data_IF_060971188986
#
_entry.id   IF_060971188986
#
_cell.length_a   1.000
_cell.length_b   1.000
_cell.length_c   1.000
_cell.angle_alpha   90.00
_cell.angle_beta   90.00
_cell.angle_gamma   90.00
#
_symmetry.space_group_name_H-M   'P 1'
#
loop_
_entity.id
_entity.type
_entity.pdbx_description
1 polymer ?
#
# COMPACT_ATOMS: atom_id res chain seq x y z
N UNK A 1 37.18 -53.63 -50.22
CA UNK A 1 37.72 -52.30 -49.40
C UNK A 1 36.74 -50.84 -49.04
N UNK A 2 36.03 -51.06 -48.21
CA UNK A 2 34.95 -50.54 -47.45
C UNK A 2 35.17 -48.97 -47.25
N UNK A 3 35.03 -48.09 -47.45
CA UNK A 3 35.05 -46.52 -47.32
C UNK A 3 33.92 -46.59 -46.58
N UNK A 4 34.10 -46.38 -44.97
CA UNK A 4 32.99 -45.98 -43.56
C UNK A 4 33.37 -44.07 -44.09
N UNK A 5 31.88 -43.63 -44.52
CA UNK A 5 31.90 -41.97 -44.12
C UNK A 5 31.10 -42.10 -42.84
N UNK A 6 32.10 -41.94 -41.90
CA UNK A 6 31.79 -41.06 -40.30
C UNK A 6 31.11 -39.94 -40.48
N UNK A 7 29.88 -39.22 -40.38
CA UNK A 7 29.06 -37.99 -40.48
C UNK A 7 28.51 -37.49 -39.01
N UNK A 8 29.63 -36.29 -38.80
CA UNK A 8 30.08 -35.95 -37.14
C UNK A 8 28.28 -34.67 -37.38
N UNK A 9 27.04 -35.51 -36.68
CA UNK A 9 26.49 -34.46 -36.36
C UNK A 9 26.48 -33.85 -35.30
N UNK A 10 26.93 -32.55 -35.43
CA UNK A 10 27.06 -31.02 -34.54
C UNK A 10 25.89 -31.24 -33.65
N UNK A 11 26.06 -31.37 -32.35
CA UNK A 11 24.29 -30.98 -31.29
C UNK A 11 24.79 -29.74 -30.81
N UNK A 12 23.94 -28.22 -31.61
CA UNK A 12 24.65 -27.39 -31.15
C UNK A 12 23.12 -27.27 -29.46
N UNK A 13 23.66 -27.23 -28.39
CA UNK A 13 23.08 -27.16 -27.97
C UNK A 13 22.86 -25.62 -26.99
N UNK A 14 21.71 -24.98 -27.26
CA UNK A 14 21.55 -23.65 -27.63
C UNK A 14 20.77 -23.79 -25.73
N UNK A 15 21.99 -22.85 -25.29
CA UNK A 15 21.67 -23.31 -23.33
C UNK A 15 20.45 -21.31 -23.38
N UNK A 16 19.40 -22.21 -22.96
CA UNK A 16 18.35 -21.27 -22.42
C UNK A 16 18.62 -20.87 -21.14
N UNK A 17 19.61 -19.78 -20.98
CA UNK A 17 19.71 -19.36 -19.61
C UNK A 17 18.52 -18.41 -19.16
N UNK A 18 17.85 -19.38 -18.96
CA UNK A 18 16.54 -18.46 -17.81
C UNK A 18 17.23 -18.35 -16.53
N UNK A 19 17.63 -17.63 -16.88
CA UNK A 19 17.54 -16.44 -15.15
C UNK A 19 16.48 -16.24 -14.35
N UNK A 20 16.44 -17.90 -13.75
CA UNK A 20 15.42 -17.34 -12.69
C UNK A 20 15.61 -16.60 -11.38
N UNK A 21 15.00 -15.58 -11.67
CA UNK A 21 14.97 -14.37 -10.29
C UNK A 21 14.29 -15.26 -9.22
N UNK A 22 15.44 -14.90 -8.26
CA UNK A 22 15.08 -15.17 -6.90
C UNK A 22 14.39 -15.16 -6.17
N UNK A 23 12.86 -15.84 -6.28
CA UNK A 23 11.38 -15.36 -5.59
C UNK A 23 11.91 -14.21 -4.15
N UNK A 24 12.90 -13.90 -3.74
CA UNK A 24 13.55 -13.56 -2.50
C UNK A 24 14.76 -12.05 -2.55
N UNK A 25 15.06 -11.60 -3.89
CA UNK A 25 15.97 -10.54 -3.99
C UNK A 25 15.21 -9.52 -3.27
N UNK A 26 15.73 -8.53 -3.01
CA UNK A 26 14.72 -7.18 -2.08
C UNK A 26 14.92 -6.65 -3.65
N UNK A 27 15.87 -6.65 -4.64
CA UNK A 27 15.90 -5.59 -5.83
C UNK A 27 14.21 -6.02 -6.96
N UNK A 28 13.38 -6.96 -6.65
CA UNK A 28 12.65 -7.40 -6.93
C UNK A 28 11.41 -5.89 -7.08
N UNK A 29 11.00 -4.94 -5.93
CA UNK A 29 10.77 -4.01 -5.84
C UNK A 29 10.98 -2.70 -6.48
N UNK A 30 12.36 -2.29 -6.91
CA UNK A 30 13.12 -1.20 -7.69
C UNK A 30 13.64 -1.88 -8.30
N UNK A 31 13.90 -0.76 -9.38
CA UNK A 31 15.23 -0.90 -10.70
C UNK A 31 16.14 -0.74 -10.27
N UNK A 32 17.13 -0.88 -11.25
CA UNK A 32 18.45 -0.56 -11.03
C UNK A 32 18.80 0.97 -10.39
N UNK A 33 17.56 1.95 -10.56
CA UNK A 33 17.87 3.24 -9.44
C UNK A 33 17.13 3.34 -8.16
N UNK A 34 16.45 2.20 -8.00
CA UNK A 34 16.29 2.26 -6.87
C UNK A 34 14.58 2.98 -6.54
N UNK A 35 13.94 2.81 -8.20
CA UNK A 35 12.49 3.25 -8.50
C UNK A 35 11.91 2.37 -8.49
N UNK A 36 10.69 2.35 -7.80
CA UNK A 36 9.64 1.58 -7.92
C UNK A 36 9.37 0.95 -9.16
N UNK A 37 9.39 -0.09 -9.45
CA UNK A 37 9.00 -0.56 -11.17
C UNK A 37 8.09 -1.93 -11.29
N UNK A 38 8.52 -2.76 -10.35
CA UNK A 38 7.36 -4.38 -10.36
C UNK A 38 7.32 -4.69 -9.02
N UNK A 39 6.05 -4.90 -8.57
CA UNK A 39 5.90 -5.80 -6.99
C UNK A 39 5.15 -6.95 -7.50
N UNK A 40 5.89 -7.99 -7.38
CA UNK A 40 4.87 -9.25 -7.69
C UNK A 40 4.33 -9.77 -5.75
N UNK A 41 4.46 -9.52 -5.08
CA UNK A 41 3.57 -9.19 -3.76
C UNK A 41 4.40 -10.71 -3.33
N UNK A 42 5.26 -11.54 -3.67
CA UNK A 42 5.58 -12.75 -3.34
C UNK A 42 6.25 -12.67 -1.83
N UNK A 43 7.15 -12.04 -1.65
CA UNK A 43 7.77 -11.64 -0.33
C UNK A 43 7.39 -11.17 0.76
N UNK A 44 6.92 -11.93 1.89
CA UNK A 44 6.31 -11.53 2.99
C UNK A 44 7.37 -11.98 4.29
N UNK A 45 7.07 -10.99 5.22
CA UNK A 45 7.56 -11.60 7.13
C UNK A 45 6.70 -10.67 7.64
N UNK A 46 6.57 -11.95 8.43
CA UNK A 46 5.85 -11.23 10.16
C UNK A 46 6.46 -10.99 11.32
N UNK A 47 5.88 -10.10 12.08
CA UNK A 47 6.86 -9.26 13.03
C UNK A 47 5.84 -9.60 14.03
N UNK A 48 6.25 -10.12 15.59
CA UNK A 48 4.88 -10.80 16.15
C UNK A 48 5.16 -9.84 17.49
N UNK A 49 4.01 -9.14 17.59
CA UNK A 49 3.38 -9.26 18.89
C UNK A 49 2.29 -9.12 19.91
N UNK A 50 2.79 -9.21 20.77
CA UNK A 50 1.76 -9.68 22.33
C UNK A 50 1.16 -8.32 22.63
N UNK A 51 0.12 -9.11 22.39
CA UNK A 51 -1.24 -7.85 23.51
C UNK A 51 -1.18 -8.03 24.95
N UNK A 52 -1.56 -6.68 25.60
CA UNK A 52 -1.75 -6.87 26.50
C UNK A 52 -3.08 -8.09 27.38
N UNK A 53 -2.34 -8.51 28.07
CA UNK A 53 -3.31 -9.65 29.03
C UNK A 53 -4.89 -9.44 28.79
N UNK A 54 -5.01 -7.83 29.19
CA UNK A 54 -6.58 -7.04 29.74
C UNK A 54 -7.61 -7.04 28.61
N UNK A 55 -6.65 -7.47 27.22
CA UNK A 55 -7.28 -7.38 25.96
C UNK A 55 -7.56 -9.57 25.10
N UNK A 56 -6.67 -9.57 25.19
CA UNK A 56 -6.44 -11.10 24.79
C UNK A 56 -4.99 -12.13 25.25
N UNK A 57 -4.01 -11.18 25.69
CA UNK A 57 -2.40 -12.01 26.11
C UNK A 57 -1.98 -12.64 24.78
N UNK A 58 -2.58 -12.61 23.34
CA UNK A 58 -2.35 -13.27 22.47
C UNK A 58 -1.08 -12.47 21.56
N UNK A 59 -0.33 -13.66 20.95
CA UNK A 59 0.31 -13.03 20.06
C UNK A 59 -0.01 -13.22 18.50
N UNK A 60 -0.38 -11.51 17.82
CA UNK A 60 -1.01 -11.32 16.61
C UNK A 60 0.86 -10.97 15.57
N UNK A 61 0.23 -11.81 14.68
CA UNK A 61 1.02 -11.67 13.70
C UNK A 61 1.02 -10.32 12.77
N UNK A 62 1.83 -9.16 12.58
CA UNK A 62 2.00 -8.17 12.00
C UNK A 62 2.87 -8.47 10.70
N UNK A 63 2.03 -8.47 9.22
CA UNK A 63 2.50 -8.75 8.11
C UNK A 63 3.24 -7.70 7.51
N UNK A 64 3.98 -7.96 6.40
CA UNK A 64 4.62 -7.03 6.03
C UNK A 64 5.05 -7.22 4.76
N UNK A 65 5.51 -6.70 3.86
CA UNK A 65 6.25 -6.89 2.26
C UNK A 65 7.62 -6.24 2.45
N UNK A 66 8.53 -7.51 2.07
CA UNK A 66 10.32 -7.71 2.12
C UNK A 66 10.50 -8.83 2.70
N UNK A 67 11.90 -8.87 2.79
CA UNK A 67 13.06 -9.79 3.01
C UNK A 67 13.50 -9.24 4.54
N UNK A 68 13.40 -10.33 5.75
CA UNK A 68 13.76 -10.06 7.09
C UNK A 68 14.71 -11.02 7.32
N UNK A 69 16.53 -10.89 8.02
CA UNK A 69 17.24 -11.83 8.00
C UNK A 69 16.16 -12.64 8.78
N UNK A 70 16.48 -13.97 8.77
CA UNK A 70 16.21 -15.05 9.38
C UNK A 70 16.29 -14.83 11.02
N UNK A 71 17.04 -14.43 11.63
CA UNK A 71 17.70 -14.36 12.69
C UNK A 71 17.45 -13.12 13.60
N UNK A 72 16.29 -12.23 12.82
CA UNK A 72 15.69 -11.10 13.38
C UNK A 72 15.07 -11.60 14.75
N UNK A 73 14.70 -10.25 15.56
CA UNK A 73 13.91 -10.68 17.07
C UNK A 73 12.66 -10.44 16.65
N UNK A 74 11.72 -11.53 16.52
CA UNK A 74 10.32 -11.02 16.04
C UNK A 74 10.00 -10.19 17.01
N UNK A 75 10.49 -9.56 18.10
CA UNK A 75 9.47 -8.75 19.17
C UNK A 75 10.00 -7.15 18.86
N UNK A 76 10.97 -7.14 17.67
CA UNK A 76 11.32 -6.14 17.54
C UNK A 76 10.48 -4.95 16.70
N UNK A 77 9.95 -4.19 17.14
CA UNK A 77 8.44 -3.42 16.90
C UNK A 77 8.91 -2.43 15.84
N UNK A 78 9.97 -1.84 15.25
CA UNK A 78 10.75 -1.24 14.36
C UNK A 78 11.60 -2.38 13.06
N UNK A 79 10.74 -4.19 13.51
CA UNK A 79 11.34 -4.86 12.11
C UNK A 79 11.05 -4.18 10.56
N UNK A 80 11.08 -3.70 9.61
CA UNK A 80 11.32 -3.72 8.33
C UNK A 80 12.36 -3.72 7.42
N UNK A 81 11.95 -4.38 6.34
CA UNK A 81 12.70 -4.29 5.16
C UNK A 81 13.54 -3.04 5.03
N UNK A 82 14.24 -2.30 4.64
CA UNK A 82 14.79 -0.78 4.69
C UNK A 82 14.55 -0.86 3.68
N UNK A 83 14.28 -1.81 2.33
CA UNK A 83 15.05 -2.04 1.33
C UNK A 83 13.60 -2.01 0.33
N UNK A 84 12.40 -2.35 1.15
CA UNK A 84 10.58 -2.16 0.63
C UNK A 84 10.46 -1.54 0.78
N UNK A 85 9.97 -0.35 0.10
CA UNK A 85 9.18 0.57 -0.01
C UNK A 85 7.68 0.34 0.59
N UNK A 86 7.39 -0.55 0.83
CA UNK A 86 6.00 -0.86 1.11
C UNK A 86 5.52 -0.71 2.47
N UNK A 87 4.58 0.09 3.13
CA UNK A 87 3.84 -0.29 4.48
C UNK A 87 2.82 -0.87 3.91
N UNK A 88 2.11 -0.96 6.00
CA UNK A 88 0.95 -1.76 5.58
C UNK A 88 0.16 -0.88 6.88
N UNK A 89 -1.28 -0.85 7.08
CA UNK A 89 -2.31 -0.84 8.26
C UNK A 89 -2.19 -1.96 9.05
N UNK A 90 -1.09 -2.96 9.34
CA UNK A 90 -0.76 -3.86 9.76
C UNK A 90 0.18 -2.58 11.25
N UNK A 91 -0.18 -2.81 12.27
CA UNK A 91 -0.21 -1.71 13.24
C UNK A 91 -0.08 -2.17 14.80
N UNK A 92 1.36 -1.79 15.13
CA UNK A 92 1.30 -2.00 17.05
C UNK A 92 0.97 -0.57 17.56
N UNK A 93 0.19 -0.40 18.21
CA UNK A 93 -0.87 0.82 18.85
C UNK A 93 -0.28 0.53 20.68
N UNK A 94 -0.13 1.21 20.93
CA UNK A 94 0.76 1.64 22.65
C UNK A 94 -0.09 3.08 23.09
N UNK A 95 -1.09 3.06 23.44
CA UNK A 95 -2.33 4.07 23.85
C UNK A 95 -2.08 3.85 25.66
N UNK A 96 -3.13 2.91 26.20
CA UNK A 96 -3.02 2.39 27.15
C UNK A 96 -2.85 1.10 27.40
N UNK A 97 -2.76 0.24 26.55
CA UNK A 97 -2.78 -1.20 26.46
C UNK A 97 -1.47 -1.15 25.24
N UNK A 98 -1.33 -2.39 24.94
CA UNK A 98 -0.78 -2.81 23.77
C UNK A 98 -1.50 -3.13 23.19
N UNK A 99 -1.54 -2.94 21.58
CA UNK A 99 -2.84 -3.62 20.66
C UNK A 99 -1.84 -3.62 19.43
N UNK A 100 -2.26 -4.94 18.91
CA UNK A 100 -2.15 -5.24 17.68
C UNK A 100 -3.17 -5.44 16.55
N UNK A 101 -2.93 -5.13 15.15
CA UNK A 101 -4.18 -4.99 14.22
C UNK A 101 -3.44 -5.51 13.30
N UNK A 102 -4.03 -6.95 12.16
CA UNK A 102 -3.72 -6.96 11.34
C UNK A 102 -5.04 -7.18 9.77
N UNK A 103 -5.03 -5.89 9.10
CA UNK A 103 -5.56 -6.30 7.70
C UNK A 103 -5.02 -6.02 6.58
N UNK A 104 -4.14 -6.40 6.32
CA UNK A 104 -3.13 -6.76 4.99
C UNK A 104 -2.38 -7.87 5.17
N UNK A 105 -2.80 -9.20 4.56
CA UNK A 105 -2.48 -10.50 4.74
C UNK A 105 -1.99 -10.70 3.71
N UNK A 106 -0.98 -11.83 3.78
CA UNK A 106 -0.36 -12.40 2.39
C UNK A 106 -1.93 -13.82 2.16
N UNK A 107 -1.91 -13.97 0.97
CA UNK A 107 -2.84 -14.84 0.83
C UNK A 107 -2.58 -15.95 -0.43
N UNK A 108 -2.40 -17.10 -0.64
CA UNK A 108 -1.88 -18.15 -1.45
C UNK A 108 -2.27 -17.77 -3.15
N UNK A 109 -1.43 -17.54 -3.86
CA UNK A 109 -2.26 -17.79 -5.47
C UNK A 109 -1.06 -18.06 -5.98
N UNK A 110 -1.78 -18.98 -6.91
CA UNK A 110 -0.76 -19.91 -7.75
C UNK A 110 0.42 -20.74 -6.64
N UNK A 111 1.77 -20.37 -7.51
CA UNK A 111 3.35 -20.39 -6.63
C UNK A 111 3.36 -19.63 -5.50
N UNK A 112 2.43 -18.67 -5.86
CA UNK A 112 3.33 -17.24 -4.92
C UNK A 112 2.09 -16.55 -3.48
N UNK A 113 2.10 -15.84 -3.52
CA UNK A 113 1.17 -14.70 -2.85
C UNK A 113 0.59 -13.20 -3.18
N UNK A 114 -0.77 -12.88 -2.84
CA UNK A 114 -1.14 -11.91 -3.12
C UNK A 114 -1.45 -10.92 -1.90
N UNK A 115 -1.68 -9.72 -1.92
CA UNK A 115 -1.95 -9.08 -1.00
C UNK A 115 -3.08 -9.27 -0.69
N UNK A 116 -4.16 -9.86 0.40
CA UNK A 116 -5.41 -9.33 0.69
C UNK A 116 -5.71 -8.14 1.84
N UNK A 117 -6.50 -6.96 1.34
CA UNK A 117 -6.95 -5.81 2.29
C UNK A 117 -8.08 -6.17 2.45
N UNK A 118 -8.56 -6.32 4.08
CA UNK A 118 -9.96 -6.26 4.61
C UNK A 118 -10.07 -5.07 5.16
N UNK A 119 -11.65 -5.23 5.28
CA UNK A 119 -12.26 -4.17 6.50
C UNK A 119 -12.81 -4.79 7.39
N UNK A 120 -12.29 -4.86 8.91
CA UNK A 120 -13.04 -4.90 10.21
C UNK A 120 -13.11 -4.24 10.83
N UNK A 121 -14.27 -4.40 11.52
CA UNK A 121 -14.22 -4.05 13.25
C UNK A 121 -13.48 -4.66 14.20
N UNK A 122 -12.60 -3.97 14.64
CA UNK A 122 -12.11 -4.48 15.82
C UNK A 122 -12.81 -4.20 17.21
N UNK A 123 -12.91 -5.44 18.39
CA UNK A 123 -13.57 -4.86 19.15
C UNK A 123 -13.21 -5.27 19.99
N UNK A 124 -13.15 -4.73 21.55
CA UNK A 124 -12.35 -4.90 22.52
C UNK A 124 -12.94 -4.45 23.83
N UNK A 125 -12.91 -5.12 25.10
CA UNK A 125 -13.42 -5.11 25.97
C UNK A 125 -11.90 -4.85 27.51
N UNK A 126 -12.24 -3.45 27.70
CA UNK A 126 -11.10 -2.63 28.31
C UNK A 126 -12.07 -2.29 29.67
N UNK A 127 -11.69 -2.95 30.47
CA UNK A 127 -12.46 -2.97 32.22
C UNK A 127 -14.01 -2.58 31.96
N UNK A 128 -14.69 -3.60 31.26
CA UNK A 128 -16.40 -3.53 31.10
C UNK A 128 -16.90 -2.29 29.93
N UNK A 129 -15.45 -1.49 29.74
CA UNK A 129 -16.17 -0.62 28.62
C UNK A 129 -15.85 -1.78 26.83
N UNK A 130 -16.65 -1.19 26.37
CA UNK A 130 -16.87 -1.77 24.98
C UNK A 130 -16.05 -0.40 23.76
N UNK A 131 -14.91 -0.85 23.16
CA UNK A 131 -14.37 -0.11 22.33
C UNK A 131 -14.22 -1.04 20.99
N UNK A 132 -15.22 -0.26 20.05
CA UNK A 132 -15.49 -0.67 18.47
C UNK A 132 -14.62 0.45 17.72
N UNK A 133 -13.99 -0.45 16.62
CA UNK A 133 -12.59 0.45 16.34
C UNK A 133 -12.83 -0.53 14.29
N UNK A 134 -13.58 0.33 13.31
CA UNK A 134 -13.39 -0.29 11.87
C UNK A 134 -11.60 0.32 11.27
N UNK A 135 -11.33 -0.56 10.78
CA UNK A 135 -10.04 -0.84 10.44
C UNK A 135 -10.07 -1.57 8.94
N UNK A 136 -9.75 -0.58 8.33
CA UNK A 136 -9.62 -0.97 6.50
C UNK A 136 -8.14 -1.31 6.58
N UNK A 137 -7.69 -2.70 5.35
CA UNK A 137 -6.56 -3.02 5.05
C UNK A 137 -5.96 -1.88 4.32
N UNK A 138 -4.83 -1.29 4.44
CA UNK A 138 -4.27 -0.12 3.35
C UNK A 138 -2.97 -0.78 2.82
N UNK A 139 -2.48 -1.19 1.98
CA UNK A 139 -1.16 -1.13 0.94
C UNK A 139 -1.09 0.30 0.38
N UNK A 140 0.19 0.69 1.08
CA UNK A 140 0.72 1.92 0.59
C UNK A 140 2.57 2.17 0.63
N UNK A 141 2.60 2.80 -0.34
CA UNK A 141 4.61 2.80 -0.27
C UNK A 141 4.60 4.14 0.55
N UNK A 142 5.41 4.16 1.88
CA UNK A 142 6.02 4.88 2.79
C UNK A 142 6.29 4.26 3.98
N UNK A 143 5.91 4.86 5.14
CA UNK A 143 6.52 4.37 6.40
C UNK A 143 5.67 4.63 6.95
N UNK A 144 5.06 3.67 7.93
CA UNK A 144 4.06 3.49 9.04
C UNK A 144 5.05 4.18 10.57
N UNK A 145 5.00 4.87 11.00
CA UNK A 145 5.64 5.64 12.81
C UNK A 145 4.71 4.63 13.94
N UNK A 146 5.49 4.11 14.23
CA UNK A 146 5.22 3.24 15.30
C UNK A 146 5.69 3.25 16.63
N UNK A 147 5.23 3.13 18.18
CA UNK A 147 3.53 3.02 18.10
C UNK A 147 2.40 3.82 17.94
N UNK A 148 1.29 3.07 17.56
CA UNK A 148 0.30 4.45 17.27
C UNK A 148 -0.51 4.61 18.72
N UNK A 149 -0.04 6.05 19.08
CA UNK A 149 -0.41 6.16 20.58
C UNK A 149 -1.94 6.77 20.34
N UNK A 150 -2.99 6.59 19.34
CA UNK A 150 -4.00 7.56 19.99
C UNK A 150 -5.22 7.52 18.40
N UNK A 151 -6.03 7.36 18.08
CA UNK A 151 -7.12 7.30 17.51
C UNK A 151 -7.40 8.81 16.40
N UNK A 152 -7.10 10.15 17.26
CA UNK A 152 -7.03 11.14 17.33
C UNK A 152 -5.75 11.38 15.88
N UNK A 153 -6.45 12.06 14.46
CA UNK A 153 -5.19 11.90 13.49
C UNK A 153 -4.54 11.01 13.00
N UNK A 154 -4.71 9.79 12.83
CA UNK A 154 -4.17 8.64 12.23
C UNK A 154 -3.38 8.52 11.42
N UNK A 155 -3.48 9.52 10.79
CA UNK A 155 -2.25 9.90 9.62
C UNK A 155 -1.25 10.08 9.86
N UNK A 156 -0.97 10.91 11.08
CA UNK A 156 0.02 11.60 11.74
C UNK A 156 1.18 10.46 11.61
N UNK A 157 0.64 9.08 12.06
CA UNK A 157 1.57 8.21 11.92
C UNK A 157 2.09 7.41 10.50
N UNK A 158 1.36 8.09 9.26
CA UNK A 158 1.83 7.79 8.24
C UNK A 158 2.25 8.81 7.40
N UNK A 159 4.02 8.40 7.32
CA UNK A 159 4.63 9.15 6.06
C UNK A 159 4.57 8.70 4.73
N UNK A 160 3.60 9.45 4.07
CA UNK A 160 3.11 8.78 2.73
C UNK A 160 4.22 9.36 1.75
N UNK A 161 4.28 8.06 0.39
CA UNK A 161 4.98 8.31 -0.65
C UNK A 161 6.65 7.96 -0.28
N UNK A 162 7.24 8.43 -1.24
CA UNK A 162 8.46 7.48 -1.68
C UNK A 162 9.35 8.80 -2.94
N UNK A 163 10.38 8.74 -2.61
CA UNK A 163 11.10 9.48 -3.65
C UNK A 163 10.98 8.55 -5.20
N UNK A 164 10.48 9.46 -6.00
CA UNK A 164 10.08 8.74 -7.55
C UNK A 164 9.95 9.92 -8.69
N UNK A 165 11.31 9.76 -9.50
CA UNK A 165 11.27 11.03 -10.64
C UNK A 165 10.79 10.26 -11.96
N UNK A 166 10.06 8.91 -12.39
CA UNK A 166 9.71 8.27 -13.45
C UNK A 166 7.91 8.94 -13.78
N UNK A 167 7.86 8.86 -15.10
CA UNK A 167 6.75 9.04 -15.63
C UNK A 167 6.21 8.08 -16.41
N UNK A 168 5.80 7.04 -15.59
CA UNK A 168 4.82 6.05 -16.04
C UNK A 168 3.51 6.22 -16.80
N UNK A 169 3.11 5.67 -18.26
CA UNK A 169 1.72 5.78 -18.58
C UNK A 169 0.75 5.23 -17.94
N UNK A 170 1.01 4.24 -17.48
CA UNK A 170 -0.17 3.69 -16.59
C UNK A 170 0.44 2.69 -15.47
N UNK A 171 -0.49 1.92 -14.71
CA UNK A 171 0.05 1.17 -13.77
C UNK A 171 -0.76 -0.25 -13.84
N UNK A 172 -0.46 -0.72 -14.02
CA UNK A 172 -0.80 -2.23 -14.40
C UNK A 172 -0.56 -3.22 -12.88
N UNK A 173 -2.05 -4.12 -12.81
CA UNK A 173 -1.73 -5.22 -11.75
C UNK A 173 -3.28 -5.87 -11.92
N UNK A 174 -2.99 -7.03 -11.06
CA UNK A 174 -3.82 -8.32 -11.28
C UNK A 174 -4.81 -7.89 -9.74
N UNK A 175 -6.09 -7.79 -9.88
CA UNK A 175 -6.60 -8.08 -8.96
C UNK A 175 -8.28 -8.81 -9.10
N UNK A 176 -8.89 -8.78 -7.62
CA UNK A 176 -10.26 -9.37 -7.41
C UNK A 176 -10.88 -8.33 -6.32
N UNK A 177 -12.27 -8.11 -6.02
CA UNK A 177 -12.64 -7.90 -4.83
C UNK A 177 -13.84 -8.30 -4.90
N UNK A 178 -14.39 -7.70 -2.94
CA UNK A 178 -15.88 -7.74 -3.05
C UNK A 178 -16.27 -6.35 -1.61
N UNK A 179 -17.25 -5.52 -2.11
CA UNK A 179 -17.40 -4.60 -1.30
C UNK A 179 -18.30 -5.02 -0.48
N UNK A 180 -18.86 -4.70 1.10
CA UNK A 180 -20.21 -5.09 1.81
C UNK A 180 -20.28 -3.58 1.12
N UNK A 181 -22.31 -3.78 1.52
CA UNK A 181 -23.26 -3.28 1.06
C UNK A 181 -23.55 -2.53 2.49
N UNK A 182 -23.03 -2.74 3.63
CA UNK A 182 -23.36 -1.78 4.86
C UNK A 182 -22.49 -1.36 5.49
N UNK A 183 -22.41 -0.77 4.69
CA UNK A 183 -21.69 0.96 5.46
C UNK A 183 -22.23 1.32 6.83
N UNK A 184 -20.81 1.46 7.70
CA UNK A 184 -20.55 2.11 8.99
C UNK A 184 -19.79 3.13 9.26
N UNK A 185 -19.86 3.67 10.32
CA UNK A 185 -18.75 4.55 11.20
C UNK A 185 -18.04 3.53 12.58
N UNK A 186 -17.34 3.79 12.67
CA UNK A 186 -16.79 3.05 13.83
C UNK A 186 -15.43 3.41 14.37
N UNK A 187 -15.77 4.65 15.52
CA UNK A 187 -14.52 4.73 16.61
C UNK A 187 -14.20 4.64 17.72
N UNK A 188 -15.35 4.75 18.43
CA UNK A 188 -15.42 3.94 19.70
C UNK A 188 -17.11 2.90 19.95
N UNK A 189 -18.19 3.12 19.07
CA UNK A 189 -19.16 2.09 18.61
C UNK A 189 -19.26 2.30 17.31
N UNK A 190 -20.55 1.02 17.08
CA UNK A 190 -20.84 1.01 15.36
C UNK A 190 -22.18 1.58 14.80
N UNK A 191 -21.89 2.98 14.18
CA UNK A 191 -23.24 3.80 13.61
C UNK A 191 -23.25 3.22 11.97
N UNK A 192 -24.92 3.40 11.88
CA UNK A 192 -24.77 3.45 10.13
C UNK A 192 -24.06 4.59 9.63
N UNK A 193 -23.28 4.53 8.43
CA UNK A 193 -23.14 5.19 7.66
C UNK A 193 -24.00 5.58 5.90
N UNK A 194 -24.18 6.48 5.49
CA UNK A 194 -24.27 6.61 4.43
C UNK A 194 -23.63 6.74 3.05
N UNK A 195 -23.96 6.16 2.19
CA UNK A 195 -23.86 5.96 1.29
C UNK A 195 -23.01 4.39 0.87
N UNK A 196 -22.60 4.20 -0.40
CA UNK A 196 -22.48 3.06 -0.41
C UNK A 196 -20.42 3.00 -0.01
N UNK A 197 -19.76 1.65 0.45
CA UNK A 197 -18.09 1.69 0.68
C UNK A 197 -17.85 1.02 -0.75
N UNK A 198 -16.31 1.19 -0.89
CA UNK A 198 -16.12 1.49 -2.04
C UNK A 198 -13.88 0.64 -1.78
N UNK A 199 -13.39 -0.07 -2.73
CA UNK A 199 -12.35 0.16 -2.27
C UNK A 199 -12.03 0.48 -3.35
N UNK A 200 -10.18 1.25 -3.41
CA UNK A 200 -9.37 2.27 -3.83
C UNK A 200 -8.16 1.58 -4.30
N UNK A 201 -8.03 2.32 -5.44
CA UNK A 201 -6.39 2.73 -5.99
C UNK A 201 -5.96 3.75 -6.36
N UNK A 202 -5.20 4.35 -5.47
CA UNK A 202 -4.61 5.90 -6.10
C UNK A 202 -2.82 5.72 -6.11
N UNK A 203 -2.98 6.57 -7.29
CA UNK A 203 -1.56 7.22 -7.44
C UNK A 203 -1.46 8.61 -7.29
N UNK A 204 -0.45 9.19 -6.91
CA UNK A 204 -0.60 10.61 -6.92
C UNK A 204 1.29 10.90 -7.30
N UNK A 205 1.90 11.44 -8.56
CA UNK A 205 2.95 12.36 -8.77
C UNK A 205 3.32 13.56 -8.33
N UNK A 206 3.76 13.92 -7.67
CA UNK A 206 4.20 14.82 -7.12
C UNK A 206 5.63 15.87 -7.09
N UNK A 207 5.59 17.01 -7.25
CA UNK A 207 6.68 17.59 -7.09
C UNK A 207 6.84 18.56 -5.79
N UNK A 208 7.94 17.73 -4.69
CA UNK A 208 7.85 18.43 -3.80
C UNK A 208 8.59 19.40 -3.01
N UNK A 209 8.50 20.40 -2.46
CA UNK A 209 9.37 21.21 -1.50
C UNK A 209 9.44 21.29 0.00
N UNK A 210 10.25 21.70 0.58
CA UNK A 210 10.28 22.31 1.76
C UNK A 210 10.47 23.89 1.92
N UNK A 211 9.67 24.18 3.06
CA UNK A 211 10.32 25.90 3.08
C UNK A 211 11.22 25.89 4.15
N UNK A 212 11.71 27.25 4.45
CA UNK A 212 12.73 27.54 5.58
C UNK A 212 11.76 27.16 7.15
N UNK A 213 10.62 27.16 7.15
CA UNK A 213 9.94 26.73 8.28
C UNK A 213 9.98 25.45 8.55
N UNK A 214 10.45 24.36 7.47
CA UNK A 214 10.35 23.22 7.49
C UNK A 214 8.44 22.35 7.13
N UNK A 215 7.97 23.06 6.43
CA UNK A 215 6.66 23.12 5.97
C UNK A 215 6.91 22.38 4.68
N UNK A 216 6.00 21.29 4.09
CA UNK A 216 5.91 20.42 3.33
C UNK A 216 5.01 20.76 2.34
N UNK A 217 5.24 21.34 0.95
CA UNK A 217 4.64 21.57 0.00
C UNK A 217 4.45 20.63 -1.15
N UNK A 218 3.59 20.95 -2.15
CA UNK A 218 3.60 19.85 -3.44
C UNK A 218 3.28 20.47 -4.76
N UNK A 219 3.60 20.52 -5.97
CA UNK A 219 2.48 20.73 -6.81
C UNK A 219 2.02 19.20 -7.58
N UNK A 220 0.71 18.75 -8.03
CA UNK A 220 0.26 17.63 -8.63
C UNK A 220 0.91 17.70 -9.93
N UNK A 221 2.12 16.91 -10.23
CA UNK A 221 2.13 16.38 -11.54
C UNK A 221 1.33 15.13 -12.63
N UNK A 222 0.95 14.48 -12.00
CA UNK A 222 -0.07 13.63 -12.50
C UNK A 222 -0.67 12.47 -11.15
N UNK A 223 -1.25 11.46 -12.04
CA UNK A 223 -2.16 10.91 -10.88
C UNK A 223 -3.20 10.18 -12.15
N UNK A 224 -3.41 8.76 -11.21
CA UNK A 224 -4.47 7.62 -11.65
C UNK A 224 -5.45 7.20 -9.97
N UNK A 225 -6.75 7.23 -10.43
CA UNK A 225 -7.69 7.17 -9.07
C UNK A 225 -8.75 6.26 -9.63
N UNK A 226 -8.74 5.03 -8.87
CA UNK A 226 -10.17 4.45 -9.77
C UNK A 226 -10.78 3.58 -7.97
N UNK A 227 -12.17 3.49 -7.85
CA UNK A 227 -13.22 2.97 -6.80
C UNK A 227 -13.60 1.57 -7.52
N UNK A 228 -13.61 0.87 -6.80
CA UNK A 228 -14.40 -0.35 -7.03
C UNK A 228 -15.64 -0.54 -5.96
N UNK A 229 -16.73 -0.97 -6.45
CA UNK A 229 -18.17 -1.07 -6.00
C UNK A 229 -18.86 -2.25 -6.44
N UNK A 230 -19.50 -2.82 -5.60
CA UNK A 230 -19.69 -4.34 -5.80
C UNK A 230 -18.97 -5.57 -5.43
N UNK A 231 -18.79 -6.97 -6.34
CA UNK A 231 -18.59 -7.75 -6.63
C UNK A 231 -18.16 -8.23 -7.54
N UNK A 232 -16.51 -8.40 -7.37
CA UNK A 232 -15.16 -9.13 -8.90
C UNK A 232 -14.75 -10.58 -8.35
N UNK A 233 -15.38 -11.59 -8.15
CA UNK A 233 -14.66 -12.71 -7.39
C UNK A 233 -13.67 -13.25 -8.55
N UNK A 234 -13.50 -13.17 -9.58
CA UNK A 234 -12.62 -14.05 -10.32
C UNK A 234 -11.36 -12.37 -10.50
N UNK A 235 -10.11 -13.11 -10.89
CA UNK A 235 -9.27 -12.22 -10.80
C UNK A 235 -9.24 -11.69 -12.27
N UNK A 236 -9.08 -10.36 -12.48
CA UNK A 236 -8.70 -9.70 -13.65
C UNK A 236 -7.04 -9.67 -13.68
N UNK A 237 -6.60 -10.39 -14.40
CA UNK A 237 -5.51 -9.88 -14.40
C UNK A 237 -4.95 -9.54 -15.39
N UNK A 238 -3.36 -8.16 -15.22
CA UNK A 238 -2.64 -7.37 -16.26
C UNK A 238 -3.89 -6.23 -16.15
N UNK A 239 -4.78 -5.84 -15.20
CA UNK A 239 -5.61 -4.41 -15.53
C UNK A 239 -4.49 -3.16 -15.69
N UNK A 240 -4.63 -2.15 -16.89
CA UNK A 240 -3.89 -1.48 -16.83
C UNK A 240 -4.83 0.08 -16.41
N UNK A 241 -4.42 0.96 -15.71
CA UNK A 241 -4.89 2.11 -15.44
C UNK A 241 -3.83 3.51 -15.72
N UNK A 242 -4.64 4.46 -16.49
CA UNK A 242 -4.05 4.99 -17.14
C UNK A 242 -3.92 6.11 -16.37
N UNK A 243 -2.29 6.88 -16.08
CA UNK A 243 -1.58 8.17 -15.04
C UNK A 243 -2.17 9.30 -15.95
N UNK A 244 -3.03 10.05 -15.84
CA UNK A 244 -2.53 11.57 -16.39
C UNK A 244 -2.09 12.80 -15.67
N UNK A 245 -1.60 13.05 -16.95
CA UNK A 245 -0.48 14.36 -16.44
C UNK A 245 -0.80 15.62 -16.32
N UNK A 246 -0.81 16.93 -15.81
CA UNK A 246 -0.89 18.10 -15.68
C UNK A 246 -2.53 18.08 -15.00
N UNK A 247 -3.14 19.34 -14.91
CA UNK A 247 -4.16 19.97 -14.75
C UNK A 247 -5.50 18.90 -15.25
N UNK A 248 -5.97 17.95 -14.65
CA UNK A 248 -7.28 17.19 -14.77
C UNK A 248 -8.33 17.50 -14.96
N UNK A 249 -8.99 19.15 -14.39
CA UNK A 249 -9.81 19.35 -13.92
C UNK A 249 -10.99 19.56 -14.50
N UNK A 250 -10.82 19.64 -16.07
CA UNK A 250 -11.18 19.68 -17.72
C UNK A 250 -11.73 17.78 -18.33
N UNK A 251 -10.99 16.76 -17.45
CA UNK A 251 -11.67 15.43 -17.84
C UNK A 251 -12.77 15.38 -17.56
N UNK A 252 -13.67 14.32 -18.49
CA UNK A 252 -15.00 14.06 -17.82
C UNK A 252 -15.12 13.07 -16.83
N UNK A 253 -14.31 12.81 -16.45
CA UNK A 253 -14.43 11.55 -15.04
C UNK A 253 -13.91 12.20 -13.83
N UNK A 254 -13.04 13.31 -13.71
CA UNK A 254 -12.87 14.61 -13.14
C UNK A 254 -14.39 14.59 -11.95
N UNK A 255 -13.70 13.61 -10.72
CA UNK A 255 -14.33 14.38 -9.52
C UNK A 255 -13.82 15.58 -8.02
N UNK A 256 -13.67 16.80 -8.16
CA UNK A 256 -12.94 17.25 -7.42
C UNK A 256 -13.19 17.09 -5.71
N UNK A 257 -14.19 15.73 -5.11
CA UNK A 257 -13.85 15.38 -3.92
C UNK A 257 -13.26 14.48 -3.89
N UNK A 258 -12.87 13.39 -5.11
CA UNK A 258 -12.22 12.53 -4.97
C UNK A 258 -10.93 12.36 -5.93
N UNK A 259 -10.96 13.66 -7.23
CA UNK A 259 -9.47 13.69 -7.51
C UNK A 259 -9.17 14.93 -7.41
N UNK A 260 -9.39 15.88 -6.68
CA UNK A 260 -9.11 17.12 -5.95
C UNK A 260 -7.74 17.25 -5.42
N UNK A 261 -7.25 18.40 -5.41
CA UNK A 261 -5.80 18.22 -4.72
C UNK A 261 -5.86 18.27 -2.90
N UNK A 262 -4.44 17.93 -2.91
CA UNK A 262 -5.07 17.28 -1.06
C UNK A 262 -5.20 18.41 -0.38
N UNK A 263 -6.30 18.73 0.76
CA UNK A 263 -6.28 19.96 0.99
C UNK A 263 -5.88 20.02 1.90
N UNK A 264 -5.62 21.23 2.30
CA UNK A 264 -4.19 22.11 3.36
C UNK A 264 -4.33 21.68 4.82
N UNK A 265 -5.39 20.95 5.05
CA UNK A 265 -5.60 20.32 6.73
C UNK A 265 -5.67 18.86 6.99
N UNK A 266 -4.76 18.30 7.17
CA UNK A 266 -4.25 16.89 7.78
C UNK A 266 -5.02 15.49 7.08
N UNK A 267 -4.85 15.56 5.86
CA UNK A 267 -5.12 14.58 5.29
C UNK A 267 -3.83 13.82 4.92
N UNK A 268 -3.12 14.25 4.29
CA UNK A 268 -1.79 13.49 3.98
C UNK A 268 -0.47 14.44 5.14
N UNK A 269 0.34 13.71 5.86
CA UNK A 269 1.43 13.79 6.20
C UNK A 269 3.05 12.71 5.74
N UNK A 270 4.14 14.18 5.71
CA UNK A 270 5.27 13.16 5.64
C UNK A 270 6.07 13.97 6.46
N UNK A 271 7.45 12.96 6.52
CA UNK A 271 8.49 13.46 7.24
C UNK A 271 9.30 15.01 6.63
N UNK A 272 9.64 15.76 7.09
CA UNK A 272 10.36 17.07 6.54
C UNK A 272 11.97 16.36 7.00
N UNK A 273 12.75 17.20 6.05
CA UNK A 273 14.40 17.16 6.08
C UNK A 273 14.62 17.23 8.03
N UNK A 274 14.25 17.75 9.12
CA UNK A 274 14.07 17.39 10.23
C UNK A 274 13.39 16.03 10.90
N UNK A 275 13.11 14.87 10.49
CA UNK A 275 12.55 13.80 10.16
C UNK A 275 11.38 14.00 11.29
N UNK A 276 10.76 15.28 11.57
CA UNK A 276 9.25 16.09 12.13
C UNK A 276 8.43 15.26 11.08
N UNK A 277 7.25 14.75 11.71
CA UNK A 277 5.67 14.58 10.67
C UNK A 277 4.75 15.59 10.61
N UNK A 278 5.01 16.56 9.31
CA UNK A 278 4.12 17.77 9.30
C UNK A 278 3.16 17.18 8.01
N UNK A 279 1.97 18.20 7.66
CA UNK A 279 1.22 17.74 6.48
C UNK A 279 1.79 18.35 5.39
N UNK A 280 1.42 17.73 4.42
CA UNK A 280 1.64 18.14 2.91
C UNK A 280 0.57 18.73 2.16
N UNK A 281 0.99 19.76 1.76
CA UNK A 281 -0.12 20.91 1.10
C UNK A 281 0.42 20.67 -0.10
N UNK A 282 -0.74 20.30 -1.33
CA UNK A 282 -0.87 21.07 -2.84
C UNK A 282 -1.01 22.02 -3.18
N UNK A 283 -0.39 22.93 -3.77
CA UNK A 283 -0.83 23.87 -4.07
C UNK A 283 -1.11 24.52 -5.48
N UNK A 284 -1.28 23.29 -6.15
CA UNK A 284 -1.57 23.77 -7.59
C UNK A 284 -1.28 22.45 -8.59
N UNK A 285 -2.07 22.59 -9.62
CA UNK A 285 -1.00 21.28 -10.35
C UNK A 285 0.28 22.16 -11.41
N UNK A 286 0.64 21.20 -11.55
CA UNK A 286 2.48 21.18 -12.29
C UNK A 286 1.73 21.22 -13.83
N UNK A 287 2.79 21.11 -14.25
CA UNK A 287 2.66 20.98 -15.94
C UNK A 287 3.08 19.19 -16.37
N UNK A 288 2.22 19.03 -17.39
CA UNK A 288 2.21 17.88 -17.32
C UNK A 288 3.94 16.91 -18.03
N UNK A 289 5.01 18.15 -18.33
CA UNK A 289 6.43 17.91 -18.74
C UNK A 289 7.03 17.44 -17.28
N UNK A 290 6.63 18.42 -16.24
CA UNK A 290 7.95 18.32 -15.49
C UNK A 290 8.35 16.95 -14.49
N UNK A 291 8.97 17.08 -14.48
CA UNK A 291 9.53 15.69 -13.83
C UNK A 291 9.14 15.49 -11.93
N UNK A 292 8.23 14.42 -11.66
CA UNK A 292 7.91 14.09 -9.97
C UNK A 292 8.72 14.00 -9.37
N UNK A 293 9.05 14.25 -7.85
CA UNK A 293 10.28 14.15 -6.78
C UNK A 293 9.87 12.99 -6.21
N UNK A 294 8.01 13.07 -5.68
CA UNK A 294 7.95 11.54 -5.06
C UNK A 294 6.83 11.25 -5.65
N UNK A 295 5.92 9.88 -5.36
CA UNK A 295 5.11 9.16 -5.86
C UNK A 295 4.38 9.13 -4.43
N UNK A 296 3.21 9.22 -3.92
CA UNK A 296 2.18 8.43 -3.65
C UNK A 296 1.66 7.39 -4.13
N UNK A 297 1.91 6.35 -3.32
CA UNK A 297 0.37 4.98 -4.23
C UNK A 297 -0.12 4.36 -2.88
N UNK A 298 -1.35 3.89 -3.35
CA UNK A 298 -2.04 3.02 -2.17
C UNK A 298 -3.03 2.03 -2.59
N UNK A 299 -3.67 1.10 -2.17
CA UNK A 299 -4.55 0.51 -2.13
C UNK A 299 -5.25 0.35 -1.20
N UNK A 300 -6.35 0.21 -1.28
CA UNK A 300 -7.26 0.13 0.43
C UNK A 300 -8.72 -0.58 0.61
N UNK A 301 -8.96 -1.26 1.44
CA UNK A 301 -10.04 -2.63 0.86
C UNK A 301 -11.43 -1.11 1.37
N UNK A 302 -11.40 0.15 1.69
CA UNK A 302 -12.13 0.91 2.08
C UNK A 302 -11.77 2.12 2.00
N UNK A 303 -12.39 3.20 1.50
CA UNK A 303 -11.79 4.78 0.30
C UNK A 303 -12.03 5.36 1.58
N UNK A 304 -12.85 5.49 3.04
CA UNK A 304 -12.61 6.19 3.98
C UNK A 304 -12.33 6.02 5.24
N UNK A 305 -11.62 4.19 4.88
CA UNK A 305 -10.83 3.79 6.58
C UNK A 305 -10.08 4.46 7.49
N UNK A 306 -9.46 5.43 6.82
CA UNK A 306 -9.32 6.09 7.56
C UNK A 306 -9.70 7.42 8.58
N UNK A 307 -11.41 7.48 7.95
CA UNK A 307 -12.35 8.22 8.44
C UNK A 307 -12.55 7.54 9.71
N UNK A 308 -12.41 6.01 9.67
CA UNK A 308 -13.38 5.01 10.54
C UNK A 308 -14.61 4.86 9.70
N UNK A 309 -14.73 4.87 8.52
CA UNK A 309 -16.04 4.04 7.60
C UNK A 309 -15.62 3.49 6.75
N UNK A 310 -16.48 2.39 6.37
CA UNK A 310 -16.01 1.35 5.35
C UNK A 310 -17.49 0.08 5.95
N UNK A 311 -16.90 -0.89 4.77
CA UNK A 311 -18.16 -1.77 5.44
C UNK A 311 -17.60 -3.04 6.15
N UNK A 312 -17.70 -3.59 6.94
CA UNK A 312 -16.77 -4.62 7.55
C UNK A 312 -16.84 -5.90 6.70
N UNK A 313 -16.92 -6.09 5.63
CA UNK A 313 -17.31 -7.34 4.58
C UNK A 313 -16.55 -6.82 3.46
N UNK A 314 -15.78 -6.10 3.44
CA UNK A 314 -15.07 -5.40 2.39
C UNK A 314 -13.63 -5.62 1.91
N UNK A 315 -13.15 -6.64 0.58
CA UNK A 315 -12.16 -7.09 0.89
C UNK A 315 -11.45 -6.92 -0.63
N UNK A 316 -10.43 -6.69 -0.76
CA UNK A 316 -9.23 -6.15 -1.90
C UNK A 316 -8.45 -7.02 -2.05
N UNK A 317 -8.16 -7.80 -3.13
CA UNK A 317 -6.73 -8.40 -3.39
C UNK A 317 -6.18 -7.83 -4.36
N UNK A 318 -4.56 -7.99 -4.44
CA UNK A 318 -4.00 -7.56 -5.06
C UNK A 318 -3.01 -7.84 -5.31
N UNK A 319 -2.20 -7.90 -6.66
CA UNK A 319 -0.75 -8.59 -7.32
C UNK A 319 -0.38 -8.28 -8.31
N UNK A 320 1.02 -8.59 -8.82
CA UNK A 320 1.54 -8.39 -9.65
C UNK A 320 1.92 -6.76 -10.23
N UNK A 321 1.81 -6.10 -9.16
CA UNK A 321 2.05 -4.60 -9.66
C UNK A 321 2.78 -4.23 -10.56
N UNK A 322 2.59 -3.31 -11.70
CA UNK A 322 3.45 -2.99 -12.09
C UNK A 322 3.35 -1.66 -13.09
N UNK A 323 4.71 -0.70 -12.92
CA UNK A 323 4.87 0.52 -13.87
C UNK A 323 4.81 0.56 -15.38
N UNK A 324 3.81 0.79 -15.99
CA UNK A 324 4.26 1.19 -17.66
C UNK A 324 4.84 1.96 -18.33
N UNK A 325 5.74 2.41 -18.96
CA UNK A 325 6.14 3.41 -19.38
C UNK A 325 6.13 3.80 -20.85
#
# INVERSE_FOLDING_TARGET
MQFFKTALISFITFLCTVTAFSQNDPAAFVDSHGQLNYSPLDSWYARKVKESFMLSGKTIDLYGLGVVKPNADFFDTKLKDPKSPWGTTNIYSKMVLDVANTRVIPEKRGAGYCARLETAIRKDNIAGLKVEVLIAGTLFVGEMMEPVRGLKDPLKNVSQGIPFSRKPKAVKFDYKYRVGNKRVKATYSVDPAEGTDKAEFCVILQKRWEDKNGNMFATRIGGARQFFTGTVDQWIDGATFPVYYGDITQLPQYDAKTMGLIPSVGEVYVKNSQGKMVPLVETGWGRPDDTPTHLIFYFTSSYQGIQYQGSPESVFWVDNIEFVY
#
